data_IF_330852632584
#
_entry.id   IF_330852632584
#
_cell.length_a   1.000
_cell.length_b   1.000
_cell.length_c   1.000
_cell.angle_alpha   90.00
_cell.angle_beta   90.00
_cell.angle_gamma   90.00
#
_symmetry.space_group_name_H-M   'P 1'
#
loop_
_entity.id
_entity.type
_entity.pdbx_description
1 polymer ?
#
# COMPACT_ATOMS: atom_id res chain seq x y z
N UNK A 1 -14.04 4.29 -4.82
CA UNK A 1 -12.32 4.54 -5.62
C UNK A 1 -12.02 6.69 -5.52
N UNK A 2 -13.79 7.26 -5.58
CA UNK A 2 -13.51 8.72 -5.88
C UNK A 2 -12.93 9.41 -4.97
N UNK A 3 -13.36 9.12 -3.51
CA UNK A 3 -12.43 9.71 -2.52
C UNK A 3 -11.66 9.75 -2.46
N UNK A 4 -10.91 8.27 -2.65
CA UNK A 4 -9.68 8.11 -2.54
C UNK A 4 -8.56 8.82 -3.68
N UNK A 5 -9.09 8.83 -4.92
CA UNK A 5 -8.53 9.82 -5.87
C UNK A 5 -8.36 10.79 -5.35
N UNK A 6 -9.54 11.65 -4.88
CA UNK A 6 -9.86 13.46 -4.41
C UNK A 6 -8.39 13.23 -3.37
N UNK A 7 -8.40 12.73 -2.41
CA UNK A 7 -7.76 13.28 -1.06
C UNK A 7 -6.06 12.73 -1.78
N UNK A 8 -5.64 11.73 -2.67
CA UNK A 8 -4.79 12.23 -3.09
C UNK A 8 -4.15 13.09 -4.01
N UNK A 9 -5.17 13.37 -4.77
CA UNK A 9 -4.73 15.14 -5.71
C UNK A 9 -4.54 16.02 -4.60
N UNK A 10 -5.32 16.19 -3.74
CA UNK A 10 -5.07 17.39 -2.22
C UNK A 10 -3.56 16.67 -1.57
N UNK A 11 -3.23 15.24 -1.17
CA UNK A 11 -2.11 15.39 -0.71
C UNK A 11 -0.91 15.39 -1.75
N UNK A 12 -1.28 15.33 -3.06
CA UNK A 12 0.04 15.76 -4.37
C UNK A 12 0.67 17.20 -4.13
N UNK A 13 -0.54 17.51 -3.68
CA UNK A 13 -0.74 19.26 -4.00
C UNK A 13 0.16 20.02 -3.02
N UNK A 14 -0.27 19.49 -1.60
CA UNK A 14 0.61 20.10 -0.31
C UNK A 14 2.08 19.64 -0.23
N UNK A 15 2.86 20.72 -0.12
CA UNK A 15 4.26 20.18 -0.54
C UNK A 15 4.37 19.74 1.25
N UNK A 16 3.90 19.75 2.49
CA UNK A 16 3.63 19.59 3.77
C UNK A 16 3.68 17.79 4.12
N UNK A 17 2.58 17.52 2.87
CA UNK A 17 2.31 15.97 2.67
C UNK A 17 3.41 15.48 1.99
N UNK A 18 4.32 14.50 2.97
CA UNK A 18 5.49 13.85 2.67
C UNK A 18 4.97 12.45 1.47
N UNK A 19 3.91 11.76 2.06
CA UNK A 19 3.86 10.55 1.54
C UNK A 19 2.06 10.39 1.81
N UNK A 20 1.25 9.10 1.12
CA UNK A 20 -0.04 9.20 1.21
C UNK A 20 -0.04 7.44 2.33
N UNK A 21 -1.13 8.50 3.34
CA UNK A 21 -1.89 6.97 4.24
C UNK A 21 -2.69 6.60 3.16
N UNK A 22 -3.32 5.37 2.84
CA UNK A 22 -4.73 4.90 2.53
C UNK A 22 -5.89 6.23 3.52
N UNK A 23 -6.52 6.70 3.24
CA UNK A 23 -6.83 8.05 3.89
C UNK A 23 -8.60 6.99 4.27
N UNK A 24 -9.13 6.67 3.31
CA UNK A 24 -10.39 6.17 3.57
C UNK A 24 -10.67 4.88 2.32
N UNK A 25 -11.38 3.49 2.88
CA UNK A 25 -11.38 2.37 2.57
C UNK A 25 -12.29 2.46 1.19
N UNK A 26 -12.12 2.05 0.29
CA UNK A 26 -12.78 1.86 -1.33
C UNK A 26 -14.01 1.66 -1.22
N UNK A 27 -15.11 1.37 -0.70
CA UNK A 27 -16.15 0.25 0.15
C UNK A 27 -17.12 0.30 -1.69
N UNK A 28 -16.54 1.11 -2.44
CA UNK A 28 -17.34 0.69 -3.74
C UNK A 28 -16.55 -0.43 -4.97
N UNK A 29 -15.35 -1.16 -3.82
CA UNK A 29 -14.45 -2.09 -4.22
C UNK A 29 -14.74 -3.16 -3.96
N UNK A 30 -14.50 -4.71 -4.80
CA UNK A 30 -14.54 -5.98 -3.96
C UNK A 30 -13.58 -6.37 -2.92
N UNK A 31 -13.98 -6.46 -1.96
CA UNK A 31 -13.66 -6.44 -0.77
C UNK A 31 -11.94 -7.63 -0.68
N UNK A 32 -12.00 -8.39 -1.40
CA UNK A 32 -10.95 -9.09 -1.47
C UNK A 32 -9.55 -8.68 -1.86
N UNK A 33 -9.57 -7.11 -3.12
CA UNK A 33 -8.83 -6.66 -4.02
C UNK A 33 -8.75 -4.99 -3.79
N UNK A 34 -9.69 -4.55 -2.36
CA UNK A 34 -9.89 -3.42 -2.29
C UNK A 34 -8.43 -2.85 -1.95
N UNK A 35 -7.67 -3.33 -1.23
CA UNK A 35 -6.34 -2.54 -1.47
C UNK A 35 -5.07 -2.30 -2.15
N UNK A 36 -5.65 -3.13 -3.03
CA UNK A 36 -5.10 -2.72 -4.66
C UNK A 36 -5.87 -2.05 -5.28
N UNK A 37 -7.03 -1.67 -5.70
CA UNK A 37 -7.61 -0.76 -6.12
C UNK A 37 -7.50 0.64 -5.36
N UNK A 38 -7.16 0.85 -4.02
CA UNK A 38 -6.81 1.81 -3.01
C UNK A 38 -5.09 2.26 -3.63
N UNK A 39 -4.21 1.55 -3.61
CA UNK A 39 -2.85 1.89 -4.22
C UNK A 39 -2.84 2.57 -5.55
N UNK A 40 -3.56 1.74 -7.04
CA UNK A 40 -3.32 2.17 -8.45
C UNK A 40 -4.45 3.20 -7.87
N UNK A 41 -5.16 3.89 -7.44
CA UNK A 41 -5.83 5.53 -7.46
C UNK A 41 -4.58 6.05 -6.64
N UNK A 42 -4.11 5.98 -5.49
CA UNK A 42 -3.23 7.03 -5.26
C UNK A 42 -2.09 6.96 -6.51
N UNK A 43 -1.62 5.82 -7.05
CA UNK A 43 -0.26 6.21 -8.01
C UNK A 43 -0.87 6.59 -9.21
N UNK A 44 -1.96 6.79 -9.43
CA UNK A 44 -2.40 7.11 -10.55
C UNK A 44 -2.77 8.76 -10.47
N UNK A 45 -2.43 9.51 -9.21
CA UNK A 45 -2.67 10.52 -8.97
C UNK A 45 -1.50 11.50 -8.42
N UNK A 46 -0.24 10.56 -8.12
CA UNK A 46 0.35 11.13 -6.98
C UNK A 46 1.50 10.09 -7.27
N UNK A 47 2.92 10.99 -7.62
CA UNK A 47 4.39 10.04 -7.55
C UNK A 47 4.88 9.76 -5.59
N UNK A 48 4.10 10.26 -4.65
CA UNK A 48 4.92 10.55 -3.54
C UNK A 48 4.99 9.10 -3.00
N UNK A 49 5.45 8.79 -1.75
CA UNK A 49 5.15 7.46 -1.12
C UNK A 49 4.67 6.84 -0.69
N UNK A 50 3.64 5.83 -0.82
CA UNK A 50 2.59 4.94 -0.46
C UNK A 50 2.59 4.23 1.07
N UNK A 51 1.75 4.75 2.39
CA UNK A 51 1.76 3.51 3.29
C UNK A 51 0.34 3.23 3.22
N UNK A 52 0.18 2.17 3.82
CA UNK A 52 -1.03 1.35 3.76
C UNK A 52 -1.06 0.22 4.87
N UNK A 53 -1.94 -0.47 5.60
CA UNK A 53 -2.55 -1.45 6.37
C UNK A 53 -3.60 -2.08 5.73
N UNK A 54 -3.90 -1.45 4.21
CA UNK A 54 -5.36 -2.63 3.37
C UNK A 54 -5.00 -3.17 2.46
N UNK A 55 -3.43 -3.83 3.36
CA UNK A 55 -2.54 -5.28 2.13
C UNK A 55 -3.06 -6.14 3.49
N UNK A 56 -3.82 -7.04 3.46
CA UNK A 56 -4.16 -7.88 4.89
C UNK A 56 -4.01 -9.32 4.28
N UNK A 57 -3.82 -9.83 3.17
CA UNK A 57 -3.29 -11.16 2.34
C UNK A 57 -2.56 -11.36 1.85
N UNK A 58 -1.62 -12.54 1.85
CA UNK A 58 -0.62 -13.11 1.10
C UNK A 58 -0.67 -12.75 -0.77
N UNK A 59 -1.68 -12.50 -1.28
CA UNK A 59 -2.24 -12.85 -2.10
C UNK A 59 -2.04 -11.02 -2.89
N UNK A 60 -2.72 -9.98 -2.14
CA UNK A 60 -2.63 -9.21 -2.08
C UNK A 60 -1.23 -8.54 -1.93
N UNK A 61 -0.85 -9.01 -0.66
CA UNK A 61 0.73 -8.43 -0.70
C UNK A 61 2.08 -8.91 -1.70
N UNK A 62 1.66 -9.68 -2.48
CA UNK A 62 2.34 -10.24 -3.67
C UNK A 62 2.18 -9.92 -5.07
N UNK A 63 0.34 -9.41 -5.02
CA UNK A 63 -0.01 -8.31 -6.08
C UNK A 63 0.53 -6.80 -5.87
N UNK A 64 0.39 -6.33 -4.91
CA UNK A 64 1.05 -5.03 -4.32
C UNK A 64 2.64 -4.54 -4.40
N UNK A 65 3.49 -5.84 -4.44
CA UNK A 65 4.87 -5.34 -4.60
C UNK A 65 5.17 -5.76 -6.11
N UNK A 66 4.45 -6.42 -6.85
CA UNK A 66 4.55 -6.45 -8.48
C UNK A 66 4.08 -5.37 -8.76
N UNK A 67 3.12 -4.47 -8.49
CA UNK A 67 2.50 -3.43 -9.10
C UNK A 67 3.77 -2.35 -8.47
N UNK A 68 4.04 -2.41 -7.16
CA UNK A 68 5.48 -1.60 -7.20
C UNK A 68 6.54 -1.63 -8.00
N UNK A 69 7.00 -3.20 -8.18
CA UNK A 69 8.53 -2.62 -8.83
C UNK A 69 7.72 -2.71 -10.42
N UNK A 70 6.76 -3.47 -10.90
CA UNK A 70 6.36 -2.56 -12.14
C UNK A 70 6.34 -0.90 -12.42
N UNK A 71 6.58 0.13 -11.33
CA UNK A 71 6.29 1.36 -11.28
C UNK A 71 7.52 1.69 -10.75
N UNK A 72 8.14 0.82 -9.99
CA UNK A 72 9.94 1.39 -10.08
C UNK A 72 11.06 0.87 -11.17
N UNK A 73 10.14 0.06 -11.92
CA UNK A 73 11.31 -0.40 -13.14
C UNK A 73 11.93 -1.79 -12.42
N UNK A 74 11.55 -2.44 -11.60
CA UNK A 74 11.76 -3.46 -11.36
C UNK A 74 12.12 -4.13 -9.78
N UNK A 75 12.35 -4.96 -9.33
CA UNK A 75 12.31 -5.20 -7.52
C UNK A 75 13.14 -5.35 -7.18
N UNK A 76 14.61 -4.93 -7.53
CA UNK A 76 16.03 -4.69 -7.18
C UNK A 76 15.64 -2.73 -7.60
N UNK A 77 15.24 -2.12 -8.10
CA UNK A 77 15.13 -0.92 -7.84
C UNK A 77 14.37 -0.82 -6.78
N UNK A 78 13.24 -0.67 -6.69
CA UNK A 78 12.41 -1.03 -5.62
C UNK A 78 12.85 -1.40 -4.39
N UNK A 79 13.75 -2.60 -3.92
CA UNK A 79 14.21 -3.10 -2.82
C UNK A 79 15.06 -1.80 -3.01
N UNK A 80 15.74 -1.02 -3.45
CA UNK A 80 16.75 -0.40 -3.16
C UNK A 80 15.92 1.12 -2.79
N UNK A 81 15.32 1.55 -3.34
CA UNK A 81 13.95 2.58 -2.93
C UNK A 81 13.07 2.96 -3.21
N UNK A 82 12.08 2.26 -1.66
CA UNK A 82 10.92 1.73 -1.88
C UNK A 82 9.77 2.67 -1.87
N UNK A 83 8.89 2.80 -3.01
CA UNK A 83 7.66 3.50 -2.85
C UNK A 83 6.42 3.29 -1.99
N UNK A 84 6.72 1.69 -1.93
CA UNK A 84 5.37 1.45 -0.36
C UNK A 84 5.88 1.07 0.45
N UNK A 85 5.12 0.89 1.76
CA UNK A 85 5.44 0.31 2.87
C UNK A 85 4.15 -0.30 3.32
N UNK A 86 4.36 -1.25 3.76
CA UNK A 86 3.03 -2.13 4.25
C UNK A 86 3.28 -2.30 5.61
N UNK A 87 1.70 -1.69 6.71
CA UNK A 87 2.11 -1.63 7.99
C UNK A 87 1.17 -2.17 8.33
N UNK A 88 1.09 -3.07 9.49
CA UNK A 88 0.89 -4.10 10.20
C UNK A 88 0.09 -3.65 11.73
N UNK A 89 -0.39 -3.66 11.93
CA UNK A 89 -1.11 -3.08 13.19
C UNK A 89 -0.87 -4.95 14.15
N UNK A 90 -0.50 -4.94 15.59
CA UNK A 90 -0.64 -6.01 16.49
C UNK A 90 -2.09 -5.91 16.97
N UNK A 91 -2.76 -7.36 17.40
CA UNK A 91 -3.50 -7.91 18.37
C UNK A 91 -3.47 -7.31 19.40
N UNK A 92 -4.10 -6.60 20.29
CA UNK A 92 -3.73 -6.76 21.86
C UNK A 92 -4.96 -8.15 22.07
N UNK A 93 -4.21 -8.54 23.46
CA UNK A 93 -3.33 -8.33 24.36
C UNK A 93 -1.30 -8.78 23.79
N UNK A 94 -1.40 -9.32 22.96
CA UNK A 94 -0.24 -10.16 22.75
C UNK A 94 -0.45 -11.58 21.20
N UNK A 95 -1.00 -9.94 20.29
CA UNK A 95 -1.68 -11.48 19.18
C UNK A 95 -1.11 -10.77 17.46
N UNK A 96 -1.49 -11.51 16.63
CA UNK A 96 -1.48 -11.26 15.31
C UNK A 96 -2.26 -12.03 14.61
N UNK A 97 -3.12 -11.89 13.39
CA UNK A 97 -3.77 -12.14 12.91
C UNK A 97 -2.90 -13.21 11.62
N UNK A 98 -3.36 -13.83 10.81
CA UNK A 98 -2.52 -14.76 9.77
C UNK A 98 -2.54 -13.91 8.79
N UNK A 99 -3.79 -12.87 8.15
CA UNK A 99 -3.18 -12.28 7.31
C UNK A 99 -2.52 -10.90 6.93
N UNK A 100 -2.17 -10.28 8.18
CA UNK A 100 -1.42 -9.48 8.63
C UNK A 100 0.22 -9.96 8.27
N UNK A 101 0.11 -11.04 8.87
CA UNK A 101 1.57 -11.24 9.51
C UNK A 101 2.46 -12.30 7.85
N UNK A 102 1.08 -12.96 6.95
CA UNK A 102 1.77 -13.03 5.81
C UNK A 102 1.90 -12.01 4.97
N UNK A 103 0.88 -10.86 4.89
CA UNK A 103 1.22 -9.51 4.33
C UNK A 103 3.06 -9.00 4.69
N UNK A 104 2.88 -9.28 6.25
CA UNK A 104 4.64 -8.52 6.10
C UNK A 104 5.52 -9.00 5.71
N UNK A 105 6.03 -10.47 5.95
CA UNK A 105 6.45 -11.70 5.70
C UNK A 105 6.77 -11.33 4.02
N UNK A 106 5.76 -11.25 3.38
CA UNK A 106 5.90 -10.80 1.96
C UNK A 106 6.68 -9.46 1.58
N UNK A 107 6.07 -8.57 2.06
CA UNK A 107 6.82 -7.27 2.05
C UNK A 107 8.62 -7.07 2.40
N UNK A 108 8.69 -8.16 3.79
CA UNK A 108 9.99 -8.07 4.07
C UNK A 108 11.17 -8.84 3.10
N UNK A 109 10.29 -10.01 2.54
CA UNK A 109 11.12 -10.87 1.26
C UNK A 109 11.27 -9.92 0.36
N UNK A 110 10.29 -8.97 -0.48
CA UNK A 110 10.64 -7.98 -1.04
C UNK A 110 11.67 -6.66 -0.78
N UNK A 111 11.89 -6.53 0.64
CA UNK A 111 12.61 -5.23 1.11
C UNK A 111 11.93 -4.05 1.17
N UNK A 112 10.70 -4.04 1.48
CA UNK A 112 9.74 -3.62 1.72
C UNK A 112 9.87 -2.67 3.30
N UNK A 113 9.54 -1.81 3.40
CA UNK A 113 9.37 -0.94 4.81
C UNK A 113 8.43 -0.91 5.51
#
# INVERSE_FOLDING_TARGET
MKDVADIARVADYLEEVAFHWVPVSAQDCPPESRGLHELLAIWKNSTKHVQTESIYSESEARASVEMAASLAGGKEVLRKRPMLSIMECTISPLAQDRGSLEAALVGAEAGLP
#
